data_IF_919645090620
#
_entry.id   IF_919645090620
#
_cell.length_a   1.000
_cell.length_b   1.000
_cell.length_c   1.000
_cell.angle_alpha   90.00
_cell.angle_beta   90.00
_cell.angle_gamma   90.00
#
_symmetry.space_group_name_H-M   'P 1'
#
loop_
_entity.id
_entity.type
_entity.pdbx_description
1 polymer ?
#
# COMPACT_ATOMS: atom_id res chain seq x y z
N UNK A 1 -12.86 -21.98 -90.28
CA UNK A 1 -11.40 -22.65 -89.38
C UNK A 1 -10.58 -21.30 -89.21
N UNK A 2 -11.52 -20.82 -87.56
CA UNK A 2 -10.97 -19.53 -87.04
C UNK A 2 -10.14 -19.80 -85.60
N UNK A 3 -9.21 -19.85 -85.44
CA UNK A 3 -7.85 -20.05 -84.62
C UNK A 3 -8.01 -19.19 -83.05
N UNK A 4 -8.46 -19.25 -81.73
CA UNK A 4 -9.13 -18.41 -80.68
C UNK A 4 -7.41 -18.36 -80.26
N UNK A 5 -6.22 -17.91 -80.21
CA UNK A 5 -5.01 -17.73 -79.31
C UNK A 5 -5.55 -17.25 -77.62
N UNK A 6 -5.25 -18.13 -76.68
CA UNK A 6 -5.81 -17.86 -75.49
C UNK A 6 -4.24 -17.11 -74.73
N UNK A 7 -4.49 -15.94 -74.55
CA UNK A 7 -3.12 -15.33 -73.58
C UNK A 7 -3.72 -15.91 -72.28
N UNK A 8 -2.52 -16.13 -71.30
CA UNK A 8 -2.74 -16.51 -70.23
C UNK A 8 -1.77 -15.54 -69.60
N UNK A 9 -2.58 -14.38 -69.09
CA UNK A 9 -1.96 -13.68 -67.89
C UNK A 9 -1.33 -14.29 -66.26
N UNK A 10 -0.19 -14.19 -66.14
CA UNK A 10 0.30 -14.57 -65.50
C UNK A 10 -0.09 -13.49 -64.24
N UNK A 11 -0.76 -13.73 -62.71
CA UNK A 11 -0.56 -12.84 -61.67
C UNK A 11 0.38 -12.95 -60.62
N UNK A 12 1.50 -12.12 -60.63
CA UNK A 12 2.57 -12.66 -59.92
C UNK A 12 1.90 -11.87 -58.48
N UNK A 13 1.52 -12.43 -57.47
CA UNK A 13 1.48 -11.96 -56.26
C UNK A 13 2.71 -11.81 -55.24
N UNK A 14 3.04 -10.31 -55.37
CA UNK A 14 4.38 -9.98 -54.65
C UNK A 14 3.83 -9.99 -53.09
N UNK A 15 4.50 -11.11 -52.31
CA UNK A 15 4.43 -11.26 -50.80
C UNK A 15 5.72 -9.69 -50.61
N UNK A 16 5.05 -9.22 -49.93
CA UNK A 16 5.88 -7.98 -49.49
C UNK A 16 5.95 -8.71 -47.77
N UNK A 17 7.25 -9.22 -46.97
CA UNK A 17 7.62 -9.56 -46.19
C UNK A 17 7.98 -8.32 -45.64
N UNK A 18 6.89 -7.65 -44.99
CA UNK A 18 7.31 -6.56 -44.08
C UNK A 18 7.73 -7.24 -42.97
N UNK A 19 9.24 -7.41 -42.72
CA UNK A 19 10.13 -7.07 -41.72
C UNK A 19 9.34 -5.98 -40.72
N UNK A 20 8.33 -6.14 -39.90
CA UNK A 20 8.76 -4.93 -38.63
C UNK A 20 9.11 -5.74 -38.12
N UNK A 21 10.49 -4.77 -37.25
CA UNK A 21 11.31 -5.10 -36.24
C UNK A 21 10.20 -4.74 -35.19
N UNK A 22 9.63 -5.70 -34.31
CA UNK A 22 8.84 -5.65 -33.52
C UNK A 22 9.88 -4.69 -32.31
N UNK A 23 10.02 -3.69 -31.68
CA UNK A 23 10.24 -3.21 -30.79
C UNK A 23 10.22 -3.77 -30.22
N UNK A 24 12.17 -4.05 -29.49
CA UNK A 24 11.74 -4.62 -27.87
C UNK A 24 12.29 -3.56 -27.21
N UNK A 25 11.14 -3.91 -26.32
CA UNK A 25 10.69 -2.97 -25.51
C UNK A 25 12.00 -2.27 -24.74
N UNK A 26 13.02 -3.29 -24.60
CA UNK A 26 13.83 -2.68 -23.76
C UNK A 26 15.04 -2.28 -24.20
N UNK A 27 15.04 -1.62 -25.55
CA UNK A 27 15.92 -0.63 -26.01
C UNK A 27 15.16 1.17 -25.87
N UNK A 28 14.14 1.25 -25.54
CA UNK A 28 13.39 2.48 -25.24
C UNK A 28 13.13 2.97 -23.82
N UNK A 29 13.13 2.18 -22.92
CA UNK A 29 13.44 2.09 -21.43
C UNK A 29 14.54 2.97 -20.68
N UNK A 30 14.35 4.19 -20.60
CA UNK A 30 15.28 5.36 -20.08
C UNK A 30 15.66 4.82 -18.54
N UNK A 31 14.81 4.60 -17.82
CA UNK A 31 14.54 4.47 -16.26
C UNK A 31 14.10 3.69 -15.87
N UNK A 32 13.76 2.81 -14.17
CA UNK A 32 12.09 2.34 -13.80
C UNK A 32 11.87 2.92 -12.61
N UNK A 33 11.28 2.88 -11.99
CA UNK A 33 10.38 3.14 -10.79
C UNK A 33 10.94 2.15 -9.64
N UNK A 34 10.96 2.86 -8.31
CA UNK A 34 11.18 1.11 -7.10
C UNK A 34 10.58 0.36 -7.83
N UNK A 35 10.31 -0.66 -6.91
CA UNK A 35 9.55 -1.67 -6.94
C UNK A 35 7.85 -1.54 -6.14
N UNK A 36 6.74 -1.43 -6.67
CA UNK A 36 5.61 -1.26 -6.17
C UNK A 36 4.88 -2.14 -5.50
N UNK A 37 4.79 -2.06 -3.99
CA UNK A 37 4.31 -3.14 -4.10
C UNK A 37 2.78 -2.53 -3.29
N UNK A 38 1.79 -3.52 -3.12
CA UNK A 38 0.41 -3.77 -2.91
C UNK A 38 -0.23 -3.38 -1.88
N UNK A 39 0.81 -3.83 -0.71
CA UNK A 39 0.80 -3.22 0.79
C UNK A 39 2.15 -3.74 1.45
N UNK A 40 2.70 -3.19 2.87
CA UNK A 40 3.82 -3.48 3.05
C UNK A 40 4.23 -4.21 4.39
N UNK A 41 3.03 -5.13 4.25
CA UNK A 41 3.43 -6.25 4.76
C UNK A 41 2.62 -7.75 4.01
N UNK A 42 2.78 -8.91 4.38
CA UNK A 42 2.21 -10.07 3.75
C UNK A 42 2.00 -11.20 5.40
N UNK A 43 1.14 -11.68 5.64
CA UNK A 43 0.71 -12.58 6.31
C UNK A 43 1.60 -13.91 6.24
N UNK A 44 1.89 -14.22 7.31
CA UNK A 44 2.73 -15.88 7.57
C UNK A 44 1.91 -16.65 6.94
N UNK A 45 2.02 -17.69 5.81
CA UNK A 45 1.03 -18.44 5.09
C UNK A 45 0.16 -17.88 4.31
N UNK A 46 0.01 -16.71 4.12
CA UNK A 46 -0.53 -16.34 3.05
C UNK A 46 0.14 -15.91 1.69
N UNK A 47 -0.88 -14.89 0.90
CA UNK A 47 0.02 -14.01 -0.33
C UNK A 47 -0.18 -12.40 -0.26
N UNK A 48 0.31 -12.04 -0.87
CA UNK A 48 0.20 -10.69 -0.53
C UNK A 48 -0.72 -10.32 -1.47
N UNK A 49 -1.64 -9.22 -0.57
CA UNK A 49 -3.33 -8.37 -0.92
C UNK A 49 -2.38 -6.76 -1.30
N UNK A 50 -3.85 -5.98 -1.63
CA UNK A 50 -3.76 -4.72 -1.67
C UNK A 50 -4.96 -4.07 -0.25
N UNK A 51 -5.02 -3.13 -0.12
CA UNK A 51 -6.02 -2.49 0.68
C UNK A 51 -7.56 -2.93 1.20
N UNK A 52 -7.82 -3.64 -0.01
CA UNK A 52 -8.75 -4.41 -0.47
C UNK A 52 -9.00 -5.88 -0.07
N UNK A 53 -7.81 -6.55 0.15
CA UNK A 53 -7.41 -8.07 0.58
C UNK A 53 -7.59 -8.59 -0.77
N UNK A 54 -7.63 -7.81 -2.04
CA UNK A 54 -7.25 -8.78 -3.40
C UNK A 54 -5.68 -9.11 -3.46
N UNK A 55 -5.72 -10.29 -4.13
CA UNK A 55 -4.12 -10.78 -4.48
C UNK A 55 -3.42 -10.13 -5.53
N UNK A 56 -2.55 -9.45 -5.11
CA UNK A 56 -1.86 -8.08 -5.83
C UNK A 56 -0.62 -8.49 -6.17
N UNK A 57 0.17 -8.51 -7.85
CA UNK A 57 1.62 -8.78 -8.08
C UNK A 57 2.49 -7.39 -7.85
N UNK A 58 3.54 -7.81 -7.45
CA UNK A 58 4.51 -6.60 -7.27
C UNK A 58 4.40 -5.88 -9.03
N UNK A 59 5.01 -4.47 -8.58
CA UNK A 59 4.82 -3.95 -10.06
C UNK A 59 6.12 -3.16 -10.53
N UNK A 60 6.66 -3.12 -11.64
CA UNK A 60 7.53 -1.34 -11.71
C UNK A 60 7.35 -1.05 -12.92
N UNK A 61 7.19 0.32 -13.23
CA UNK A 61 6.88 1.19 -13.95
C UNK A 61 7.77 1.85 -14.88
N UNK A 62 7.87 1.41 -16.29
CA UNK A 62 9.04 1.72 -17.09
C UNK A 62 8.69 3.73 -17.94
N UNK A 63 10.13 4.18 -17.83
CA UNK A 63 9.51 5.16 -18.59
C UNK A 63 10.88 5.75 -19.38
N UNK A 64 10.23 5.90 -20.66
CA UNK A 64 11.04 6.55 -21.84
C UNK A 64 12.05 7.76 -21.74
N UNK A 65 13.10 8.31 -22.32
CA UNK A 65 13.70 9.55 -22.07
C UNK A 65 13.09 10.68 -22.05
N UNK A 66 11.83 10.83 -22.46
CA UNK A 66 10.83 12.04 -22.62
C UNK A 66 9.76 12.36 -21.30
N UNK A 67 10.19 11.08 -20.13
CA UNK A 67 9.14 10.84 -19.00
C UNK A 67 7.92 10.27 -19.38
N UNK A 68 7.85 9.94 -20.64
CA UNK A 68 6.17 8.88 -20.88
C UNK A 68 6.64 7.42 -20.14
N UNK A 69 5.47 7.28 -19.48
CA UNK A 69 4.95 6.07 -19.28
C UNK A 69 4.87 5.04 -20.14
N UNK A 70 5.97 3.99 -20.36
CA UNK A 70 5.32 2.72 -21.38
C UNK A 70 4.77 1.57 -20.88
N UNK A 71 4.53 1.03 -21.60
CA UNK A 71 3.80 -0.05 -21.23
C UNK A 71 4.44 -0.98 -20.71
N UNK A 72 3.54 -1.84 -19.29
CA UNK A 72 4.50 -2.61 -18.07
C UNK A 72 5.24 -3.46 -18.90
N UNK A 73 6.54 -3.18 -17.99
CA UNK A 73 7.64 -4.00 -19.05
C UNK A 73 7.75 -5.42 -18.09
N UNK A 74 8.44 -6.28 -19.20
CA UNK A 74 8.57 -7.83 -18.59
C UNK A 74 9.52 -7.53 -17.21
N UNK A 75 8.80 -7.46 -16.24
CA UNK A 75 10.14 -7.96 -14.63
C UNK A 75 10.32 -9.02 -13.87
N UNK A 76 11.49 -9.09 -13.26
CA UNK A 76 11.60 -10.35 -12.60
C UNK A 76 12.08 -9.51 -11.39
N UNK A 77 10.98 -10.24 -10.18
CA UNK A 77 11.34 -9.98 -8.90
C UNK A 77 12.23 -10.86 -7.90
N UNK A 78 12.92 -10.91 -6.93
CA UNK A 78 13.77 -11.22 -6.09
C UNK A 78 13.99 -11.22 -4.92
N UNK A 79 13.57 -11.66 -3.71
CA UNK A 79 14.23 -11.36 -2.93
C UNK A 79 16.19 -11.31 -2.82
N UNK A 80 16.04 -10.19 -2.04
CA UNK A 80 17.78 -10.44 -1.68
C UNK A 80 18.82 -11.28 -1.29
N UNK A 81 17.76 -11.60 0.10
CA UNK A 81 18.91 -12.89 0.86
C UNK A 81 17.80 -14.40 0.99
N UNK A 82 18.77 -15.38 0.39
CA UNK A 82 18.31 -16.84 0.73
C UNK A 82 18.78 -17.55 1.73
N UNK A 83 17.81 -18.27 2.39
CA UNK A 83 16.98 -18.83 2.35
C UNK A 83 16.01 -17.62 2.66
N UNK A 84 14.85 -17.78 1.84
CA UNK A 84 13.73 -16.26 2.16
C UNK A 84 12.63 -16.94 3.06
N UNK A 85 11.95 -16.07 3.77
CA UNK A 85 10.91 -16.49 3.98
C UNK A 85 9.08 -16.37 2.70
N UNK A 86 9.54 -15.65 1.50
CA UNK A 86 8.82 -15.99 0.74
C UNK A 86 9.26 -16.24 -0.74
N UNK A 87 8.42 -16.68 -1.26
CA UNK A 87 8.43 -17.31 -2.81
C UNK A 87 7.75 -16.10 -3.93
N UNK A 88 8.11 -15.95 -4.84
CA UNK A 88 7.55 -14.71 -5.96
C UNK A 88 7.60 -15.32 -7.26
N UNK A 89 6.39 -15.78 -7.85
CA UNK A 89 6.00 -16.77 -9.26
C UNK A 89 6.70 -15.73 -10.03
N UNK A 90 6.73 -16.19 -11.63
CA UNK A 90 7.11 -15.70 -12.40
C UNK A 90 6.12 -14.35 -12.83
N UNK A 91 5.13 -14.09 -12.21
CA UNK A 91 3.86 -13.19 -12.98
C UNK A 91 4.14 -11.89 -11.51
N UNK A 92 5.25 -12.23 -10.13
CA UNK A 92 4.90 -11.07 -9.46
C UNK A 92 4.06 -11.34 -8.35
N UNK A 93 3.22 -12.21 -8.15
CA UNK A 93 2.65 -13.11 -7.11
C UNK A 93 3.65 -13.54 -5.88
N UNK A 94 3.67 -12.69 -4.56
CA UNK A 94 4.45 -12.65 -3.42
C UNK A 94 3.31 -13.93 -2.53
N UNK A 95 3.74 -15.06 -2.17
CA UNK A 95 3.76 -15.87 -1.20
C UNK A 95 4.72 -15.74 0.51
N UNK A 96 4.05 -15.84 1.42
CA UNK A 96 4.74 -15.89 2.47
C UNK A 96 4.90 -17.55 2.77
N UNK A 97 6.10 -18.03 3.44
CA UNK A 97 5.98 -19.49 4.09
C UNK A 97 5.55 -19.60 5.57
N UNK A 98 5.03 -20.88 5.68
CA UNK A 98 4.49 -21.00 6.82
C UNK A 98 5.08 -21.68 7.77
N UNK A 99 6.32 -21.51 7.49
CA UNK A 99 7.56 -22.03 8.68
C UNK A 99 8.25 -21.02 9.06
N UNK A 100 7.79 -19.80 8.83
CA UNK A 100 8.31 -18.68 9.87
C UNK A 100 7.55 -18.16 11.15
N UNK A 101 8.17 -17.94 12.36
CA UNK A 101 7.51 -17.59 13.77
C UNK A 101 7.21 -16.76 14.02
N UNK A 102 8.10 -15.33 13.61
CA UNK A 102 8.88 -14.61 14.38
C UNK A 102 8.54 -13.34 12.69
N UNK A 103 8.23 -11.80 13.11
CA UNK A 103 8.45 -11.03 11.82
C UNK A 103 9.65 -10.82 11.33
N UNK A 104 9.82 -11.03 10.11
CA UNK A 104 11.04 -10.59 9.23
C UNK A 104 10.60 -9.38 8.06
N UNK A 105 11.60 -9.05 8.30
CA UNK A 105 11.63 -7.89 6.72
C UNK A 105 12.61 -8.68 5.76
N UNK A 106 12.19 -8.52 4.86
CA UNK A 106 12.04 -9.32 3.47
C UNK A 106 12.82 -7.78 2.22
N UNK A 107 14.20 -7.71 1.67
CA UNK A 107 13.79 -7.09 1.01
C UNK A 107 13.97 -7.44 -0.71
N UNK A 108 13.58 -6.78 -1.53
CA UNK A 108 13.03 -6.99 -2.63
C UNK A 108 13.54 -6.40 -3.77
N UNK A 109 14.20 -7.14 -5.00
CA UNK A 109 14.46 -6.35 -6.08
C UNK A 109 14.12 -6.22 -7.25
N UNK A 110 13.53 -5.37 -7.81
CA UNK A 110 13.09 -5.95 -9.45
C UNK A 110 14.13 -5.70 -10.84
N UNK A 111 13.80 -6.47 -11.59
CA UNK A 111 14.91 -6.49 -12.86
C UNK A 111 14.05 -6.28 -13.81
N UNK A 112 14.22 -5.28 -15.35
CA UNK A 112 13.77 -5.17 -16.19
C UNK A 112 14.94 -5.55 -17.13
N UNK A 113 14.84 -6.59 -18.53
CA UNK A 113 15.80 -6.85 -18.89
C UNK A 113 16.83 -7.32 -18.31
N UNK A 114 18.24 -7.11 -18.88
CA UNK A 114 19.33 -7.48 -18.37
C UNK A 114 20.10 -6.26 -17.44
N UNK A 115 19.81 -5.01 -17.96
CA UNK A 115 20.27 -4.04 -17.43
C UNK A 115 20.19 -3.11 -16.10
N UNK A 116 18.58 -3.26 -16.20
CA UNK A 116 17.88 -1.90 -15.25
C UNK A 116 17.26 -3.00 -13.96
N UNK A 117 17.73 -2.23 -12.61
CA UNK A 117 17.29 -3.04 -11.68
C UNK A 117 16.97 -2.19 -10.47
N UNK A 118 16.44 -1.84 -9.99
CA UNK A 118 15.18 -0.96 -8.97
C UNK A 118 16.24 -1.17 -7.37
N UNK A 119 16.51 -0.18 -6.71
CA UNK A 119 16.63 0.26 -5.35
C UNK A 119 16.06 -1.21 -4.89
N UNK A 120 16.13 -1.87 -3.79
CA UNK A 120 15.63 -2.77 -3.03
C UNK A 120 14.63 -2.20 -2.04
N UNK A 121 13.09 -2.91 -1.84
CA UNK A 121 12.20 -2.01 -1.18
C UNK A 121 12.06 -3.54 0.01
N UNK A 122 11.46 -2.82 0.99
CA UNK A 122 11.40 -3.51 2.08
C UNK A 122 9.74 -4.48 2.14
N UNK A 123 9.67 -5.31 2.20
CA UNK A 123 8.16 -6.11 2.38
C UNK A 123 8.29 -6.68 3.93
N UNK A 124 7.39 -6.43 5.10
CA UNK A 124 7.32 -7.17 5.98
C UNK A 124 6.79 -8.90 6.17
N UNK A 125 6.95 -9.77 6.92
CA UNK A 125 6.50 -11.26 6.79
C UNK A 125 5.72 -10.85 8.20
N UNK A 126 4.50 -10.74 8.43
CA UNK A 126 4.15 -10.50 10.14
C UNK A 126 2.99 -11.84 10.45
N UNK A 127 2.54 -12.39 11.53
CA UNK A 127 1.88 -13.26 12.14
C UNK A 127 0.13 -12.51 11.27
N UNK A 128 -0.66 -13.08 11.35
CA UNK A 128 -2.03 -12.79 10.62
C UNK A 128 -2.71 -11.30 11.59
N UNK A 129 -3.40 -10.50 11.61
CA UNK A 129 -3.31 -9.50 12.62
C UNK A 129 -5.05 -9.66 12.70
N UNK A 130 -5.32 -9.86 14.06
CA UNK A 130 -6.67 -10.04 14.10
C UNK A 130 -7.55 -9.55 15.32
N UNK A 131 -6.70 -8.29 15.84
CA UNK A 131 -7.32 -7.46 16.77
C UNK A 131 -6.34 -5.77 16.87
N UNK A 132 -7.63 -4.79 16.93
CA UNK A 132 -7.06 -3.26 16.92
C UNK A 132 -7.72 -3.00 18.52
N UNK A 133 -7.16 -2.57 19.09
CA UNK A 133 -7.01 -1.60 20.55
C UNK A 133 -6.50 -0.89 20.41
N UNK A 134 -7.03 0.15 21.43
CA UNK A 134 -6.06 1.46 22.15
C UNK A 134 -5.35 1.15 22.86
N UNK A 135 -4.73 1.91 22.74
CA UNK A 135 -3.23 1.80 24.28
C UNK A 135 -3.75 2.84 25.28
N UNK A 136 -4.75 3.65 25.31
CA UNK A 136 -5.00 4.44 26.34
C UNK A 136 -6.57 4.70 26.08
N UNK A 137 -7.04 4.43 27.57
CA UNK A 137 -8.67 4.18 27.51
C UNK A 137 -8.97 5.56 28.05
N UNK A 138 -9.10 6.81 27.27
CA UNK A 138 -9.86 8.37 27.79
C UNK A 138 -10.09 9.13 26.90
N UNK A 139 -11.13 9.59 27.31
CA UNK A 139 -11.19 11.02 26.98
C UNK A 139 -10.84 12.27 27.42
N UNK A 140 -9.75 12.75 26.41
CA UNK A 140 -8.35 13.50 27.18
C UNK A 140 -9.28 14.63 27.44
N UNK A 141 -8.79 15.99 27.79
CA UNK A 141 -9.45 17.08 27.85
C UNK A 141 -8.12 17.80 27.74
N UNK A 142 -8.20 19.12 26.66
CA UNK A 142 -7.15 19.89 26.55
C UNK A 142 -7.58 21.16 26.34
N UNK A 143 -6.99 22.04 26.81
CA UNK A 143 -6.62 23.50 26.41
C UNK A 143 -6.36 23.86 24.90
N UNK A 144 -6.82 25.24 24.37
CA UNK A 144 -7.14 25.58 23.32
C UNK A 144 -6.07 26.56 23.08
N UNK A 145 -4.64 26.46 21.84
CA UNK A 145 -4.49 25.51 21.16
C UNK A 145 -4.57 23.80 22.02
N UNK A 146 -5.27 22.94 21.20
CA UNK A 146 -5.25 21.52 21.85
C UNK A 146 -4.41 20.56 20.60
N UNK A 147 -3.21 19.94 20.92
CA UNK A 147 -2.92 18.32 20.51
C UNK A 147 -2.86 17.47 21.49
N UNK A 148 -3.59 16.33 21.04
CA UNK A 148 -3.62 15.47 21.20
C UNK A 148 -3.22 13.96 20.38
N UNK A 149 -2.32 12.67 21.02
CA UNK A 149 -2.02 12.14 19.92
C UNK A 149 -2.73 10.70 20.59
N UNK A 150 -3.64 10.52 19.31
CA UNK A 150 -4.39 9.09 19.79
C UNK A 150 -3.73 8.05 19.02
N UNK A 151 -3.44 6.96 20.00
CA UNK A 151 -2.55 5.42 19.42
C UNK A 151 -3.68 4.13 19.11
N UNK A 152 -3.38 3.55 18.35
CA UNK A 152 -3.75 2.37 18.38
C UNK A 152 -2.67 1.06 18.46
N UNK A 153 -2.86 -0.67 18.78
CA UNK A 153 -2.18 -0.80 19.16
C UNK A 153 -3.21 -2.40 17.87
N UNK A 154 -1.95 -3.18 16.54
CA UNK A 154 -2.60 -3.98 16.13
C UNK A 154 -1.87 -5.43 16.66
N UNK A 155 -2.83 -6.72 17.25
CA UNK A 155 -2.26 -7.76 17.35
C UNK A 155 -2.51 -9.07 16.54
N UNK A 156 -1.92 -9.98 16.82
CA UNK A 156 -2.18 -11.13 15.97
C UNK A 156 -1.84 -12.50 17.11
N UNK A 157 -2.07 -13.70 16.19
CA UNK A 157 -1.59 -14.65 17.03
C UNK A 157 -0.57 -15.34 16.55
N UNK A 158 0.70 -15.77 16.97
CA UNK A 158 1.49 -16.30 16.86
C UNK A 158 1.06 -17.91 16.42
N UNK A 159 2.16 -19.04 16.09
CA UNK A 159 1.95 -20.38 16.12
C UNK A 159 1.21 -21.13 17.37
N UNK A 160 2.11 -20.62 18.25
CA UNK A 160 1.95 -20.78 19.67
C UNK A 160 0.74 -20.44 20.61
N UNK A 161 -0.01 -19.61 19.83
CA UNK A 161 -1.23 -18.67 19.87
C UNK A 161 -1.25 -17.99 21.53
N UNK A 162 0.30 -17.29 20.94
CA UNK A 162 0.47 -16.01 21.92
C UNK A 162 -0.20 -14.55 21.12
N UNK A 163 -0.28 -13.93 21.73
CA UNK A 163 -0.90 -12.83 21.25
C UNK A 163 0.41 -12.46 20.73
N UNK A 164 0.77 -11.36 19.99
CA UNK A 164 1.91 -10.46 19.60
C UNK A 164 1.85 -9.30 18.43
N UNK A 165 2.73 -8.09 18.68
CA UNK A 165 2.47 -6.74 18.15
C UNK A 165 2.77 -7.20 16.43
N UNK A 166 1.41 -6.83 15.31
CA UNK A 166 1.99 -6.90 14.12
C UNK A 166 1.88 -5.38 13.62
N UNK A 167 3.41 -5.37 13.05
CA UNK A 167 3.61 -3.82 12.13
C UNK A 167 3.24 -4.37 10.75
N UNK A 168 3.37 -2.98 10.11
CA UNK A 168 2.99 -3.00 8.75
C UNK A 168 1.70 -2.78 8.57
N UNK A 169 0.66 -2.75 9.57
CA UNK A 169 -0.80 -2.59 9.43
C UNK A 169 -1.62 -1.47 8.82
N UNK A 170 -2.12 -0.80 7.69
CA UNK A 170 -2.67 0.02 8.04
C UNK A 170 -3.71 0.51 8.39
N UNK A 171 -3.62 1.48 9.52
CA UNK A 171 -4.92 2.14 10.37
C UNK A 171 -5.33 3.92 9.52
N UNK A 172 -6.40 3.65 9.89
CA UNK A 172 -7.37 5.09 8.90
C UNK A 172 -7.86 5.80 10.25
N UNK A 173 -7.75 6.89 10.70
CA UNK A 173 -8.05 7.90 11.88
C UNK A 173 -9.12 8.42 10.49
N UNK A 174 -10.23 8.85 11.17
CA UNK A 174 -11.50 9.73 10.23
C UNK A 174 -12.01 10.56 11.95
N UNK A 175 -11.79 11.85 11.57
CA UNK A 175 -12.93 12.58 12.80
C UNK A 175 -14.40 12.22 12.19
N UNK A 176 -15.19 12.25 12.82
CA UNK A 176 -16.86 12.06 12.77
C UNK A 176 -17.78 12.61 13.28
N UNK A 177 -17.07 13.23 14.25
CA UNK A 177 -18.44 14.57 14.63
C UNK A 177 -17.48 15.01 15.55
N UNK A 178 -17.76 16.35 15.28
CA UNK A 178 -17.65 17.76 15.88
C UNK A 178 -18.65 18.67 16.53
N UNK A 179 -18.61 18.76 18.34
CA UNK A 179 -19.36 19.43 18.45
C UNK A 179 -18.99 20.81 19.34
N UNK A 180 -19.86 21.65 19.36
CA UNK A 180 -19.36 23.47 20.07
C UNK A 180 -20.19 24.14 18.65
N UNK A 181 -20.13 25.65 19.38
CA UNK A 181 -21.07 26.03 18.49
C UNK A 181 -19.97 26.72 17.30
N UNK A 182 -18.47 26.96 17.16
CA UNK A 182 -17.50 27.33 16.38
C UNK A 182 -16.99 26.06 15.77
N UNK A 183 -17.52 24.45 15.79
CA UNK A 183 -17.13 23.76 15.26
C UNK A 183 -17.19 23.57 13.94
N UNK A 184 -16.21 23.20 12.99
CA UNK A 184 -16.21 23.12 11.57
C UNK A 184 -14.90 22.43 11.33
N UNK A 185 -14.95 21.95 9.71
CA UNK A 185 -13.95 20.83 9.56
C UNK A 185 -12.47 21.60 9.62
N UNK A 186 -12.71 23.11 9.71
CA UNK A 186 -11.53 24.07 9.80
C UNK A 186 -10.61 23.93 11.12
N UNK A 187 -11.19 23.80 12.08
CA UNK A 187 -11.27 23.89 13.58
C UNK A 187 -10.71 22.75 13.97
N UNK A 188 -10.89 21.73 13.27
CA UNK A 188 -10.06 19.80 13.63
C UNK A 188 -9.25 19.58 12.66
N UNK A 189 -8.21 19.07 12.85
CA UNK A 189 -7.30 18.66 11.75
C UNK A 189 -6.38 17.29 12.39
N UNK A 190 -6.47 16.10 11.72
CA UNK A 190 -5.48 15.39 11.81
C UNK A 190 -3.89 15.25 10.81
N UNK A 191 -3.09 15.16 12.11
CA UNK A 191 -1.68 15.06 11.42
C UNK A 191 -1.00 14.25 10.72
N UNK A 192 -0.20 14.21 10.01
CA UNK A 192 0.50 13.26 9.69
C UNK A 192 1.85 13.27 10.47
N UNK A 193 2.31 12.33 9.84
CA UNK A 193 3.95 12.05 10.89
C UNK A 193 5.10 13.54 10.39
N UNK A 194 5.23 13.88 11.65
CA UNK A 194 6.38 14.87 11.39
C UNK A 194 5.61 15.81 11.22
N UNK A 195 4.46 16.39 10.43
CA UNK A 195 4.23 17.36 10.24
C UNK A 195 2.20 17.82 10.28
N UNK A 196 2.00 18.92 10.29
CA UNK A 196 0.66 19.59 10.07
C UNK A 196 0.23 19.48 8.78
N UNK A 197 -0.76 18.84 8.42
CA UNK A 197 -1.42 18.71 7.09
C UNK A 197 -2.21 19.99 6.87
N UNK A 198 -1.62 20.50 6.20
CA UNK A 198 -2.27 21.97 5.61
C UNK A 198 -3.80 22.28 4.84
N UNK A 199 -4.17 20.63 4.99
CA UNK A 199 -5.74 20.75 4.08
C UNK A 199 -6.52 20.39 4.63
N UNK A 200 -7.65 22.03 4.64
CA UNK A 200 -8.47 22.25 5.89
C UNK A 200 -9.59 20.90 5.46
N UNK A 201 -9.78 19.61 4.02
CA UNK A 201 -10.65 19.36 3.68
C UNK A 201 -10.11 17.64 4.51
N UNK A 202 -9.03 17.13 5.16
CA UNK A 202 -8.80 15.92 5.06
C UNK A 202 -9.24 15.29 6.66
N UNK A 203 -10.65 15.12 7.04
CA UNK A 203 -11.17 14.51 7.71
C UNK A 203 -10.54 13.19 8.13
N UNK A 204 -9.34 12.42 7.30
CA UNK A 204 -9.46 11.41 7.19
C UNK A 204 -7.46 11.39 7.50
N UNK A 205 -7.48 10.64 8.11
CA UNK A 205 -5.06 10.37 8.12
C UNK A 205 -4.95 9.29 7.71
N UNK A 206 -3.80 8.52 7.36
CA UNK A 206 -3.38 6.91 7.68
C UNK A 206 -2.00 6.96 8.55
N UNK A 207 -2.26 6.05 8.91
CA UNK A 207 -0.97 5.44 9.70
C UNK A 207 -0.63 4.19 9.27
N UNK A 208 0.72 3.77 9.54
CA UNK A 208 1.45 2.25 9.41
C UNK A 208 1.80 1.94 10.60
N UNK A 209 1.18 0.81 11.18
CA UNK A 209 1.92 0.41 12.66
C UNK A 209 3.27 0.17 12.48
N UNK A 210 4.20 0.32 13.63
CA UNK A 210 5.55 0.23 14.08
C UNK A 210 5.63 -1.10 14.46
N UNK A 211 7.45 -1.35 14.49
CA UNK A 211 7.72 -2.64 15.27
C UNK A 211 7.06 -3.30 16.21
N UNK A 212 6.25 -2.14 17.01
CA UNK A 212 5.53 -2.57 18.41
C UNK A 212 4.11 -2.89 18.18
N UNK A 213 3.53 -2.95 16.30
CA UNK A 213 2.66 -2.97 16.40
C UNK A 213 1.52 -1.59 16.88
N UNK A 214 2.17 -0.57 16.83
CA UNK A 214 1.67 0.68 16.97
C UNK A 214 1.32 1.71 16.05
N UNK A 215 0.05 2.44 16.14
CA UNK A 215 0.12 3.14 14.87
C UNK A 215 -0.60 4.43 15.53
N UNK A 216 -0.46 5.57 15.44
CA UNK A 216 -0.82 6.99 16.37
C UNK A 216 -1.06 8.34 14.96
N UNK A 217 -1.74 9.16 15.05
CA UNK A 217 -2.12 10.46 14.68
C UNK A 217 -2.30 11.17 16.26
N UNK A 218 -2.27 12.88 15.31
CA UNK A 218 -2.14 13.49 16.25
C UNK A 218 -3.62 14.26 15.97
N UNK A 219 -4.36 15.05 16.89
CA UNK A 219 -5.50 15.96 16.46
C UNK A 219 -5.05 17.38 17.13
N UNK A 220 -5.31 18.01 15.71
CA UNK A 220 -4.79 19.12 16.30
C UNK A 220 -6.51 20.13 16.65
N UNK A 221 -6.75 20.92 17.43
CA UNK A 221 -7.58 21.78 17.73
C UNK A 221 -7.52 23.05 17.83
N UNK A 222 -7.40 23.57 16.52
CA UNK A 222 -7.23 25.32 16.52
C UNK A 222 -8.12 26.56 16.80
N UNK A 223 -9.97 26.14 16.60
CA UNK A 223 -10.86 26.84 16.38
C UNK A 223 -11.15 27.45 18.09
N UNK A 224 -11.97 28.04 18.17
CA UNK A 224 -12.74 28.51 19.31
C UNK A 224 -13.79 27.91 19.70
N UNK A 225 -14.55 28.06 20.31
CA UNK A 225 -15.82 27.26 20.49
C UNK A 225 -16.20 25.83 19.89
N UNK A 226 -15.04 25.33 20.12
CA UNK A 226 -15.06 23.30 20.13
C UNK A 226 -15.42 22.83 21.20
N UNK A 227 -16.51 22.21 21.65
CA UNK A 227 -16.39 21.51 23.25
C UNK A 227 -16.28 19.90 22.79
N UNK A 228 -15.62 19.46 21.69
CA UNK A 228 -15.62 17.96 21.81
C UNK A 228 -15.35 17.59 20.32
N UNK A 229 -14.50 16.58 19.81
CA UNK A 229 -13.78 15.96 18.80
C UNK A 229 -14.09 14.73 19.20
N UNK A 230 -14.60 13.54 18.00
CA UNK A 230 -14.55 12.00 18.04
C UNK A 230 -14.19 12.04 16.95
N UNK A 231 -13.14 11.17 17.30
CA UNK A 231 -12.12 10.24 15.61
C UNK A 231 -12.56 9.12 16.08
N UNK A 232 -12.45 8.41 14.89
CA UNK A 232 -12.89 7.15 14.82
C UNK A 232 -11.57 6.32 14.13
N UNK A 233 -10.90 5.27 14.44
CA UNK A 233 -10.08 4.78 14.04
C UNK A 233 -10.37 3.06 13.52
N UNK A 234 -9.81 2.30 12.34
CA UNK A 234 -9.96 1.20 12.13
C UNK A 234 -8.90 1.05 11.04
N UNK A 235 -8.78 -0.37 10.88
CA UNK A 235 -7.76 -1.29 10.22
C UNK A 235 -8.35 -2.51 10.06
N UNK A 236 -7.86 -2.75 8.51
CA UNK A 236 -8.74 -4.06 8.32
C UNK A 236 -7.39 -5.34 8.50
N UNK A 237 -7.54 -6.45 8.57
CA UNK A 237 -6.76 -7.57 8.24
C UNK A 237 -6.12 -7.50 6.77
N UNK A 238 -5.15 -7.97 6.62
CA UNK A 238 -4.41 -8.36 4.61
C UNK A 238 -5.27 -9.18 4.51
N UNK A 239 -6.31 -9.80 4.86
CA UNK A 239 -7.46 -10.21 3.67
C UNK A 239 -8.38 -8.97 3.57
N UNK A 240 -8.69 -8.32 3.85
CA UNK A 240 -9.48 -7.01 3.81
C UNK A 240 -10.80 -7.40 4.78
N UNK A 241 -10.64 -7.97 5.55
CA UNK A 241 -11.55 -8.09 6.58
C UNK A 241 -11.06 -7.55 8.37
N UNK A 242 -12.56 -6.70 7.93
CA UNK A 242 -12.29 -5.76 10.12
C UNK A 242 -11.86 -6.45 10.76
N UNK A 243 -11.05 -6.20 11.42
CA UNK A 243 -10.32 -6.45 12.92
C UNK A 243 -11.22 -6.59 13.68
N UNK A 244 -11.23 -7.53 14.92
CA UNK A 244 -11.55 -7.87 16.15
C UNK A 244 -11.56 -6.42 16.96
N UNK A 245 -12.60 -5.66 17.16
CA UNK A 245 -12.34 -4.15 18.11
C UNK A 245 -11.39 -3.28 16.85
N UNK A 246 -12.72 -3.35 15.81
CA UNK A 246 -12.22 -2.93 14.69
C UNK A 246 -12.75 -0.86 14.74
N UNK A 247 -13.39 -0.39 15.73
CA UNK A 247 -14.27 0.90 16.11
C UNK A 247 -13.67 1.24 17.23
N UNK A 248 -12.23 1.79 17.20
CA UNK A 248 -11.75 2.66 18.14
C UNK A 248 -11.92 4.03 18.52
N UNK A 249 -12.98 4.34 18.99
CA UNK A 249 -13.06 5.97 19.67
C UNK A 249 -12.44 6.39 20.26
N UNK A 250 -12.20 7.56 20.09
CA UNK A 250 -11.53 9.23 21.04
C UNK A 250 -12.37 9.92 20.69
N UNK A 251 -12.53 10.63 22.39
CA UNK A 251 -13.12 11.63 22.37
C UNK A 251 -11.99 12.54 23.14
N UNK A 252 -11.85 13.56 22.47
CA UNK A 252 -11.21 14.93 22.70
C UNK A 252 -12.49 15.99 23.40
N UNK A 253 -12.48 15.84 24.51
CA UNK A 253 -12.89 17.00 25.71
C UNK A 253 -12.03 18.29 25.40
N UNK A 254 -12.45 19.50 24.82
CA UNK A 254 -11.53 20.92 25.27
C UNK A 254 -12.08 21.87 25.86
N UNK A 255 -11.63 21.97 26.65
CA UNK A 255 -11.42 22.78 28.65
C UNK A 255 -11.59 24.37 27.56
N UNK A 256 -12.74 24.93 27.65
CA UNK A 256 -12.42 26.85 27.92
C UNK A 256 -11.15 27.17 28.35
#
# INVERSE_FOLDING_TARGET
>A
MRRRSLLLGGFSVGVLLACGDVPTLDQDIAYISPVLLPAPAVAIGDQLRDSLGNVTPLRIEAFGRNDEQLPDPEATFLPTVLPSPISIDANGFVAATESTTAVHTVQIVGRVGSKLQTPPVSLLVVPQPDSLGRTSDEVRTSALPGLDTMRVTVTGLNKSRTRVPVPGIIVRYRITALYGAGASSATALLTLDGGVVSRPDSLVAVDTTDASGVASRTLVVAGTGVDSVVVFAHARSLRGVPLKGDSVHFVLRVTP
#
